data_IF_421437301310
#
_entry.id   IF_421437301310
#
_cell.length_a   1.000
_cell.length_b   1.000
_cell.length_c   1.000
_cell.angle_alpha   90.00
_cell.angle_beta   90.00
_cell.angle_gamma   90.00
#
_symmetry.space_group_name_H-M   'P 1'
#
loop_
_entity.id
_entity.type
_entity.pdbx_description
1 polymer ?
#
# COMPACT_ATOMS: atom_id res chain seq x y z
N UNK A 1 -9.81 10.29 11.70
CA UNK A 1 -10.14 11.07 11.01
C UNK A 1 -9.28 10.60 9.44
N UNK A 2 -10.15 10.20 8.42
CA UNK A 2 -9.33 9.63 7.44
C UNK A 2 -9.04 10.84 6.67
N UNK A 3 -7.93 10.98 5.65
CA UNK A 3 -7.40 12.55 4.71
C UNK A 3 -7.03 11.83 3.84
N UNK A 4 -7.84 12.51 2.58
CA UNK A 4 -7.12 11.62 1.06
C UNK A 4 -5.58 12.46 0.87
N UNK A 5 -5.17 11.97 0.33
CA UNK A 5 -3.37 12.26 0.21
C UNK A 5 -3.42 12.28 -1.76
N UNK A 6 -2.32 13.07 -1.86
CA UNK A 6 -1.87 13.56 -3.06
C UNK A 6 -1.39 12.09 -3.73
N UNK A 7 -1.68 12.01 -5.04
CA UNK A 7 -0.99 10.81 -5.59
C UNK A 7 0.52 11.21 -6.12
N UNK A 8 1.26 9.96 -5.56
CA UNK A 8 2.29 9.47 -5.57
C UNK A 8 2.99 8.69 -4.66
N UNK A 9 2.80 8.90 -3.50
CA UNK A 9 3.33 8.20 -2.49
C UNK A 9 2.99 6.36 -2.81
N UNK A 10 4.86 5.41 -2.97
CA UNK A 10 4.82 4.22 -2.99
C UNK A 10 4.71 3.34 -2.09
N UNK A 11 3.90 2.05 -1.91
CA UNK A 11 4.99 1.39 -0.59
C UNK A 11 5.02 0.02 -0.94
N UNK A 12 5.43 -1.15 -0.24
CA UNK A 12 5.68 -2.24 -0.28
C UNK A 12 4.39 -2.93 0.59
N UNK A 13 3.72 -3.79 0.48
CA UNK A 13 2.67 -4.65 0.91
C UNK A 13 2.71 -6.01 0.61
N UNK A 14 2.48 -6.44 1.61
CA UNK A 14 2.49 -7.82 1.94
C UNK A 14 0.67 -8.86 1.63
N UNK A 15 0.41 -9.40 0.74
CA UNK A 15 -0.78 -10.05 0.34
C UNK A 15 -0.52 -11.85 0.46
N UNK A 16 -1.56 -12.44 0.05
CA UNK A 16 -2.17 -13.50 -0.01
C UNK A 16 -1.46 -14.21 -0.97
N UNK A 17 -0.69 -15.16 -1.52
CA UNK A 17 -0.49 -15.74 -2.62
C UNK A 17 -1.54 -16.79 -3.07
N UNK A 18 -1.62 -16.17 -4.48
CA UNK A 18 -2.62 -16.84 -5.39
C UNK A 18 -4.02 -16.17 -5.20
N UNK A 19 -4.35 -14.96 -4.21
CA UNK A 19 -5.24 -14.47 -5.19
C UNK A 19 -4.99 -13.22 -5.89
N UNK A 20 -6.29 -12.90 -7.41
CA UNK A 20 -6.35 -12.44 -8.09
C UNK A 20 -5.33 -10.27 -8.01
N UNK A 21 -5.95 -10.11 -6.49
CA UNK A 21 -5.68 -8.76 -6.53
C UNK A 21 -5.01 -9.16 -5.19
N UNK A 22 -5.02 -7.31 -4.58
CA UNK A 22 -3.95 -7.54 -3.08
C UNK A 22 -4.68 -7.50 -1.88
N UNK A 23 -5.92 -8.45 -1.95
CA UNK A 23 -6.80 -8.55 -1.19
C UNK A 23 -5.88 -8.77 -0.02
N UNK A 24 -6.32 -8.69 1.39
CA UNK A 24 -6.08 -9.13 2.65
C UNK A 24 -4.48 -8.00 3.23
N UNK A 25 -4.06 -7.45 2.07
CA UNK A 25 -2.77 -6.65 1.99
C UNK A 25 -2.53 -5.94 3.27
N UNK A 26 -1.30 -6.00 3.74
CA UNK A 26 -0.79 -5.00 4.95
C UNK A 26 0.07 -4.41 4.38
N UNK A 27 0.30 -2.89 4.70
CA UNK A 27 1.13 -1.80 4.67
C UNK A 27 2.52 -2.36 5.09
N UNK A 28 3.71 -2.12 4.71
CA UNK A 28 5.11 -2.64 5.15
C UNK A 28 5.81 -1.53 5.89
N UNK A 29 6.03 -1.08 4.36
CA UNK A 29 6.83 0.09 4.41
C UNK A 29 6.46 0.89 3.52
N UNK A 30 6.76 2.38 3.24
CA UNK A 30 6.29 3.58 2.00
C UNK A 30 7.40 3.89 1.98
N UNK A 31 7.99 4.69 0.59
CA UNK A 31 9.06 5.69 0.10
C UNK A 31 8.23 6.88 0.21
N UNK A 32 8.80 7.19 1.36
CA UNK A 32 8.90 9.60 0.87
C UNK A 32 9.55 9.84 0.11
N UNK A 33 8.99 10.17 -1.14
CA UNK A 33 10.25 11.25 -1.69
C UNK A 33 10.01 12.62 -1.29
N UNK A 34 11.21 12.88 -1.17
CA UNK A 34 11.67 14.22 -0.38
C UNK A 34 10.94 15.47 -1.57
#
# INVERSE_FOLDING_TARGET
KAEWLKPGLVGHVKFLKGEEMLRHAKLLDYREKE
#
